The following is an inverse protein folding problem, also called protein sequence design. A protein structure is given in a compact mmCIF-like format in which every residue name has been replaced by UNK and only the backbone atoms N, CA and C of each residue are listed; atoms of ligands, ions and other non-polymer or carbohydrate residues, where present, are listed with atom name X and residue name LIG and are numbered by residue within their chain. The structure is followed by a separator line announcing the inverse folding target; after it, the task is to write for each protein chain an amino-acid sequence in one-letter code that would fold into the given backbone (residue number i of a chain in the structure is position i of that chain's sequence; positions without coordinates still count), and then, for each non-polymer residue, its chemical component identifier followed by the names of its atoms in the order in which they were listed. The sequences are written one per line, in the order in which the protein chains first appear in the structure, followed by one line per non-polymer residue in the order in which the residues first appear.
data_IF_070903935170
#
_entry.id   IF_070903935170
#
_cell.length_a   1.000
_cell.length_b   1.000
_cell.length_c   1.000
_cell.angle_alpha   90.00
_cell.angle_beta   90.00
_cell.angle_gamma   90.00
#
_symmetry.space_group_name_H-M   'P 1'
#
loop_
_entity.id
_entity.type
_entity.pdbx_description
1 polymer ?
#
# COMPACT_ATOMS: atom_id res chain seq x y z
N UNK A 1 17.90 -3.17 -12.24
CA UNK A 1 18.47 -3.02 -10.76
C UNK A 1 19.67 -3.89 -10.19
N UNK A 2 20.90 -2.82 -10.77
CA UNK A 2 21.99 -3.16 -10.57
C UNK A 2 23.02 -2.70 -9.75
N UNK A 3 22.63 -1.01 -8.91
CA UNK A 3 23.21 -0.17 -7.93
C UNK A 3 22.87 -0.77 -7.07
N UNK A 4 21.26 -1.49 -6.60
CA UNK A 4 20.81 -1.64 -5.36
C UNK A 4 20.01 -2.91 -5.66
N UNK A 5 20.72 -4.29 -5.24
CA UNK A 5 20.00 -5.42 -5.22
C UNK A 5 18.68 -5.20 -4.22
N UNK A 6 17.58 -6.03 -4.58
CA UNK A 6 16.37 -6.21 -3.48
C UNK A 6 16.18 -7.39 -2.97
N UNK A 7 16.73 -8.32 -2.73
CA UNK A 7 16.83 -9.38 -2.63
C UNK A 7 15.23 -10.08 -1.77
N UNK A 8 15.10 -9.00 -0.75
CA UNK A 8 14.09 -9.34 0.17
C UNK A 8 12.62 -9.12 -0.80
N UNK A 9 12.28 -8.38 -2.06
CA UNK A 9 11.31 -8.27 -2.95
C UNK A 9 11.59 -9.75 -3.26
N UNK A 10 12.22 -10.60 -3.89
CA UNK A 10 12.13 -11.71 -4.27
C UNK A 10 11.53 -12.72 -3.56
N UNK A 11 11.90 -12.81 -2.28
CA UNK A 11 11.12 -13.86 -1.02
C UNK A 11 10.07 -13.51 -1.31
N UNK A 12 9.33 -11.66 -0.75
CA UNK A 12 8.13 -11.53 -0.74
C UNK A 12 6.95 -11.97 -1.87
N UNK A 13 7.93 -11.86 -2.64
CA UNK A 13 6.98 -12.33 -4.16
C UNK A 13 7.16 -13.91 -4.15
N UNK A 14 7.96 -14.71 -3.94
CA UNK A 14 8.26 -16.41 -3.91
C UNK A 14 7.25 -16.52 -2.50
N UNK A 15 7.34 -16.01 -1.66
CA UNK A 15 6.48 -16.51 -0.21
C UNK A 15 4.97 -16.44 -0.11
N UNK A 16 4.26 -15.51 -1.51
CA UNK A 16 3.00 -15.78 -2.07
C UNK A 16 2.45 -15.98 -3.02
N UNK A 17 3.46 -16.75 -3.64
CA UNK A 17 3.40 -17.52 -5.16
C UNK A 17 3.64 -19.17 -4.71
N UNK A 18 2.25 -19.69 -5.28
CA UNK A 18 2.49 -21.03 -4.75
C UNK A 18 3.20 -21.70 -6.06
N UNK A 19 3.71 -21.37 -7.32
CA UNK A 19 4.55 -22.19 -7.88
C UNK A 19 5.99 -21.15 -8.60
N UNK A 20 6.52 -21.07 -8.29
CA UNK A 20 7.73 -20.32 -8.52
C UNK A 20 7.78 -19.34 -10.02
N UNK A 21 6.53 -18.95 -10.90
CA UNK A 21 6.41 -18.48 -11.85
C UNK A 21 7.09 -17.18 -11.70
N UNK A 22 7.50 -16.13 -12.76
CA UNK A 22 8.26 -15.30 -13.20
C UNK A 22 7.11 -14.19 -12.86
N UNK A 23 5.99 -14.12 -12.74
CA UNK A 23 4.97 -13.15 -12.50
C UNK A 23 3.83 -14.07 -11.69
N UNK A 24 3.51 -12.95 -10.73
CA UNK A 24 1.82 -12.88 -10.41
C UNK A 24 0.88 -11.75 -10.74
N UNK A 25 0.00 -13.13 -10.71
CA UNK A 25 -1.50 -12.99 -11.63
C UNK A 25 -2.16 -11.31 -10.57
N UNK A 26 -3.61 -11.11 -11.32
CA UNK A 26 -3.90 -10.18 -10.29
C UNK A 26 -4.96 -10.42 -9.01
N UNK A 27 -5.32 -11.93 -9.60
CA UNK A 27 -5.82 -12.83 -8.09
C UNK A 27 -4.73 -13.05 -7.20
N UNK A 28 -3.31 -13.02 -7.69
CA UNK A 28 -2.19 -13.23 -6.23
C UNK A 28 -2.11 -11.90 -5.88
N UNK A 29 -2.26 -10.76 -6.57
CA UNK A 29 -1.91 -9.42 -6.13
C UNK A 29 -3.33 -9.01 -5.33
N UNK A 30 -4.41 -9.73 -5.59
CA UNK A 30 -5.77 -8.82 -4.90
C UNK A 30 -5.74 -9.64 -3.42
N UNK A 31 -5.08 -10.86 -3.04
CA UNK A 31 -5.02 -11.82 -2.01
C UNK A 31 -3.83 -11.08 -1.39
N UNK A 32 -2.77 -10.53 -1.62
CA UNK A 32 -2.00 -10.29 -1.23
C UNK A 32 -2.40 -8.60 -0.90
N UNK A 33 -2.95 -7.96 -1.29
CA UNK A 33 -4.12 -6.45 -0.68
C UNK A 33 -4.03 -6.79 0.61
N UNK A 34 -5.24 -7.64 -0.19
CA UNK A 34 -6.37 -7.68 1.46
C UNK A 34 -6.27 -8.28 2.39
N UNK A 35 -4.99 -9.47 2.07
CA UNK A 35 -4.28 -10.47 3.01
C UNK A 35 -3.62 -9.98 4.02
N UNK A 36 -2.52 -9.39 3.45
CA UNK A 36 -1.52 -8.90 3.89
C UNK A 36 -0.96 -7.32 4.44
N UNK A 37 -1.62 -6.33 3.20
CA UNK A 37 -1.92 -5.16 3.57
C UNK A 37 -2.82 -4.16 4.12
N UNK A 38 -3.73 -4.95 4.41
CA UNK A 38 -5.01 -4.51 5.05
C UNK A 38 -5.04 -4.35 6.11
N UNK A 39 -5.18 -2.97 6.98
CA UNK A 39 -5.18 -3.52 8.33
C UNK A 39 -6.89 -4.61 9.05
N UNK A 40 -6.28 -5.24 9.74
CA UNK A 40 -7.71 -6.09 10.00
C UNK A 40 -8.46 -5.46 11.17
N UNK A 41 -8.36 -4.25 11.58
CA UNK A 41 -9.11 -3.17 12.29
C UNK A 41 -10.21 -2.76 11.96
N UNK A 42 -10.22 -2.54 10.59
CA UNK A 42 -10.92 -1.53 9.28
C UNK A 42 -11.83 -2.24 9.05
N UNK A 43 -13.22 -1.45 9.24
CA UNK A 43 -15.05 -2.29 8.41
C UNK A 43 -14.73 -2.74 6.86
N UNK A 44 -15.01 -3.65 6.92
CA UNK A 44 -15.36 -3.75 5.65
C UNK A 44 -16.15 -3.56 4.72
N UNK A 45 -17.13 -2.95 5.35
CA UNK A 45 -18.35 -1.97 4.25
C UNK A 45 -17.68 -0.77 4.35
N UNK A 46 -17.30 0.11 5.07
CA UNK A 46 -16.78 1.25 4.89
C UNK A 46 -15.34 1.35 4.24
N UNK A 47 -14.98 0.14 4.09
CA UNK A 47 -13.47 0.32 3.51
C UNK A 47 -13.99 -1.34 2.31
N UNK A 48 -13.69 -1.37 1.57
CA UNK A 48 -14.36 -2.50 1.12
C UNK A 48 -12.86 -3.51 0.47
N UNK A 49 -12.92 -4.60 0.32
CA UNK A 49 -11.53 -5.19 0.28
C UNK A 49 -11.27 -5.03 -1.35
N UNK A 50 -9.98 -5.01 -2.15
CA UNK A 50 -9.39 -4.79 -3.36
C UNK A 50 -10.49 -6.18 -3.97
N UNK A 51 -11.02 -5.78 -5.27
CA UNK A 51 -11.40 -6.73 -6.03
C UNK A 51 -9.99 -6.79 -7.79
N UNK A 52 -10.26 -7.90 -8.23
CA UNK A 52 -9.31 -8.22 -8.80
C UNK A 52 -8.86 -7.49 -10.21
N UNK A 53 -10.51 -6.50 -10.25
CA UNK A 53 -10.52 -5.59 -11.11
C UNK A 53 -10.09 -4.35 -10.83
N UNK A 54 -9.66 -3.94 -9.82
CA UNK A 54 -9.75 -2.42 -9.53
C UNK A 54 -8.07 -2.98 -9.32
N UNK A 55 -7.68 -4.42 -8.87
CA UNK A 55 -5.89 -3.91 -9.14
C UNK A 55 -5.14 -4.34 -10.52
N UNK A 56 -6.17 -4.67 -11.47
CA UNK A 56 -5.54 -4.73 -13.29
C UNK A 56 -5.37 -3.27 -13.46
N UNK A 57 -5.99 -2.31 -12.68
CA UNK A 57 -5.76 -0.86 -12.87
C UNK A 57 -4.05 -0.63 -12.57
N UNK A 58 -4.00 -1.21 -10.92
CA UNK A 58 -2.70 -1.08 -10.26
C UNK A 58 -1.56 -1.76 -11.21
N UNK A 59 -1.83 -3.07 -11.79
CA UNK A 59 -0.76 -3.47 -12.80
C UNK A 59 -0.68 -2.60 -13.68
N UNK A 60 -1.32 -2.16 -14.62
CA UNK A 60 -1.61 -1.02 -15.35
C UNK A 60 -0.87 0.17 -15.34
N UNK A 61 -1.22 0.75 -14.02
CA UNK A 61 -0.10 1.59 -13.26
C UNK A 61 1.37 1.46 -13.40
N UNK A 62 1.42 -0.08 -12.62
CA UNK A 62 3.15 -0.48 -12.12
C UNK A 62 3.65 -1.21 -12.88
N UNK A 63 3.55 -2.08 -13.36
CA UNK A 63 4.52 -2.54 -14.25
C UNK A 63 4.75 -2.37 -15.35
N UNK A 64 6.38 -2.54 -16.03
CA UNK A 64 6.80 -1.55 -16.90
C UNK A 64 6.52 -2.48 -18.32
N UNK A 65 6.45 -3.62 -18.54
CA UNK A 65 6.15 -4.74 -19.65
C UNK A 65 4.80 -4.67 -19.88
N UNK A 66 4.38 -4.03 -21.07
CA UNK A 66 3.40 -3.87 -21.41
C UNK A 66 2.85 -5.31 -21.90
N UNK A 67 3.67 -6.42 -22.86
CA UNK A 67 3.04 -7.62 -22.20
C UNK A 67 2.42 -8.17 -21.18
N UNK A 68 2.88 -8.33 -20.15
CA UNK A 68 2.37 -8.00 -18.92
C UNK A 68 1.48 -7.59 -18.74
N UNK A 69 1.57 -6.82 -18.85
CA UNK A 69 0.07 -5.95 -18.30
C UNK A 69 -1.47 -6.44 -19.15
N UNK A 70 -0.99 -7.04 -20.47
CA UNK A 70 -2.31 -7.08 -21.34
C UNK A 70 -2.24 -8.93 -20.51
N UNK A 71 -1.53 -9.61 -19.80
CA UNK A 71 -1.82 -10.16 -19.63
C UNK A 71 -1.92 -10.87 -17.84
N UNK A 72 -2.27 -8.92 -18.14
CA UNK A 72 -2.89 -9.09 -15.85
C UNK A 72 -1.86 -9.87 -15.16
N UNK A 73 -0.50 -9.34 -15.10
CA UNK A 73 0.49 -10.12 -14.92
C UNK A 73 1.54 -8.88 -14.21
N UNK A 74 1.86 -9.31 -13.02
CA UNK A 74 3.12 -7.91 -12.19
C UNK A 74 4.16 -9.04 -12.00
N UNK A 75 5.30 -8.50 -12.25
CA UNK A 75 6.78 -8.90 -12.45
C UNK A 75 7.86 -8.40 -11.12
N UNK A 76 8.41 -8.54 -10.61
CA UNK A 76 9.17 -8.52 -9.43
C UNK A 76 9.53 -6.96 -9.48
N UNK A 77 10.06 -6.54 -10.48
CA UNK A 77 10.22 -4.82 -10.45
C UNK A 77 9.03 -4.11 -10.46
N UNK A 78 7.56 -4.77 -11.00
CA UNK A 78 6.75 -4.04 -10.68
C UNK A 78 6.05 -3.91 -9.37
N UNK A 79 6.54 -4.90 -8.97
CA UNK A 79 6.32 -4.98 -7.39
C UNK A 79 7.05 -4.11 -6.58
N UNK A 80 8.05 -3.55 -6.72
CA UNK A 80 8.72 -2.58 -6.12
C UNK A 80 8.23 -1.36 -6.27
N UNK A 81 7.95 -1.44 -7.44
CA UNK A 81 7.04 0.16 -7.90
C UNK A 81 5.64 0.49 -6.83
N UNK A 82 4.73 -0.86 -7.07
CA UNK A 82 3.74 -0.87 -6.44
C UNK A 82 3.91 -0.52 -4.65
N UNK A 83 5.32 -1.34 -4.22
CA UNK A 83 5.39 -1.33 -2.75
C UNK A 83 5.77 -0.11 -2.56
N UNK A 84 6.49 0.56 -2.99
CA UNK A 84 6.86 2.42 -2.92
C UNK A 84 5.94 3.41 -4.04
N UNK A 85 5.22 2.86 -4.05
CA UNK A 85 3.74 3.90 -4.56
C UNK A 85 2.94 4.25 -3.44
N UNK A 86 1.73 5.35 -3.95
CA UNK A 86 1.39 6.29 -3.27
C UNK A 86 -0.24 5.16 -2.51
N UNK A 87 -0.15 4.04 -3.52
CA UNK A 87 -1.33 3.18 -2.94
C UNK A 87 -1.03 2.70 -1.81
N UNK A 88 0.29 2.48 -1.57
CA UNK A 88 0.80 1.06 -0.54
C UNK A 88 1.98 1.99 0.51
N UNK A 89 0.97 3.52 0.76
CA UNK A 89 1.61 4.09 1.78
C UNK A 89 1.40 3.90 3.29
N UNK A 90 2.45 3.93 4.11
CA UNK A 90 2.19 3.30 5.76
C UNK A 90 0.94 4.15 6.44
N UNK A 91 0.54 5.49 6.30
CA UNK A 91 -0.08 6.27 6.72
C UNK A 91 -1.49 6.42 5.87
N UNK A 92 -2.86 6.18 6.31
CA UNK A 92 -3.42 6.54 6.26
C UNK A 92 -4.10 7.87 5.54
N UNK A 93 -3.74 8.65 4.57
CA UNK A 93 -4.00 10.14 4.24
C UNK A 93 -4.85 10.52 4.74
N UNK A 94 -6.07 10.25 4.88
CA UNK A 94 -7.24 10.57 5.76
C UNK A 94 -7.32 11.03 7.27
N UNK A 95 -5.83 10.85 7.44
CA UNK A 95 -5.61 11.29 8.90
C UNK A 95 -4.30 12.01 8.61
N UNK A 96 -4.12 12.66 7.70
CA UNK A 96 -2.94 13.76 7.64
C UNK A 96 -4.20 14.36 7.69
N UNK A 97 -5.17 15.16 7.40
CA UNK A 97 -5.98 16.13 7.12
C UNK A 97 -6.79 16.46 8.62
N UNK A 98 -7.35 17.50 9.05
CA UNK A 98 -8.01 17.55 9.57
C UNK A 98 -9.50 16.65 10.31
N UNK A 99 -9.50 15.62 10.52
CA UNK A 99 -9.93 14.32 10.74
C UNK A 99 -11.29 14.07 12.03
N UNK A 100 -10.23 15.17 12.61
CA UNK A 100 -11.61 15.10 14.28
C UNK A 100 -12.29 16.02 14.14
N UNK A 101 -13.72 15.64 14.87
CA UNK A 101 -14.68 16.56 15.55
C UNK A 101 -13.81 17.48 16.11
N UNK A 102 -14.22 18.96 15.81
CA UNK A 102 -13.73 20.06 16.48
C UNK A 102 -14.31 20.88 17.12
N UNK A 103 -15.98 20.44 17.11
CA UNK A 103 -16.69 21.08 17.97
C UNK A 103 -17.04 20.69 19.11
N UNK A 104 -16.24 19.78 19.72
CA UNK A 104 -16.40 19.54 21.10
C UNK A 104 -15.53 20.92 22.18
N UNK A 105 -15.84 20.59 23.13
CA UNK A 105 -14.66 21.72 24.65
C UNK A 105 -13.97 21.46 24.20
N UNK A 106 -13.18 22.65 24.52
CA UNK A 106 -11.76 22.49 24.73
C UNK A 106 -10.88 21.59 25.18
N UNK A 107 -11.35 21.42 26.46
CA UNK A 107 -10.54 19.99 27.48
C UNK A 107 -10.62 18.74 27.12
N UNK A 108 -11.47 18.64 26.00
CA UNK A 108 -10.99 16.93 25.40
C UNK A 108 -10.42 16.89 23.97
N UNK A 109 -9.33 18.20 24.01
CA UNK A 109 -8.20 18.07 22.82
C UNK A 109 -7.21 17.70 23.76
N UNK A 110 -5.75 17.19 22.94
CA UNK A 110 -4.69 17.41 23.60
C UNK A 110 -3.97 18.57 22.87
N UNK A 111 -3.46 19.62 23.19
CA UNK A 111 -2.88 20.73 22.87
C UNK A 111 -1.51 21.04 22.89
N UNK A 112 -1.05 20.86 21.74
CA UNK A 112 0.45 20.67 21.73
C UNK A 112 1.15 22.41 22.62
N UNK A 113 1.76 22.16 23.16
CA UNK A 113 2.02 23.19 23.85
C UNK A 113 3.31 23.35 24.46
N UNK A 114 4.39 24.62 24.34
CA UNK A 114 5.58 24.67 24.48
C UNK A 114 6.30 25.50 25.61
N UNK A 115 7.16 25.03 26.37
CA UNK A 115 7.50 26.31 27.57
C UNK A 115 8.68 26.47 27.14
N UNK A 116 8.92 28.02 27.54
CA UNK A 116 10.06 29.08 27.30
C UNK A 116 10.20 29.37 26.27
N UNK A 117 9.30 29.28 24.95
CA UNK A 117 9.63 29.29 23.81
C UNK A 117 10.18 30.44 22.60
N UNK A 118 11.19 31.23 23.97
CA UNK A 118 11.74 32.59 23.58
C UNK A 118 14.02 31.28 23.80
N UNK A 119 13.52 30.92 24.44
CA UNK A 119 15.04 30.62 24.75
C UNK A 119 15.37 29.74 23.32
N UNK A 120 16.89 29.75 23.11
CA UNK A 120 17.04 29.40 21.87
C UNK A 120 18.17 28.60 22.24
#
# INVERSE_FOLDING_TARGET
MNLCPRPEIDEIFTSHHFKAKPYMTKEHLAKFINKKQRDSRLNDILFPPAKPEQVQSLIEKYEPSVINIQRGQLSPEGMVWFLCGPENNVIALDKLVLYQDMTQPLSHYFINSSHNTYLT
#
